data_IF_496315757899
#
_entry.id   IF_496315757899
#
_cell.length_a   1.000
_cell.length_b   1.000
_cell.length_c   1.000
_cell.angle_alpha   90.00
_cell.angle_beta   90.00
_cell.angle_gamma   90.00
#
_symmetry.space_group_name_H-M   'P 1'
#
loop_
_entity.id
_entity.type
_entity.pdbx_description
1 polymer ?
#
# COMPACT_ATOMS: atom_id res chain seq x y z
N UNK A 1 0.09 73.67 45.11
CA UNK A 1 1.56 73.09 44.83
C UNK A 1 0.86 72.34 43.66
N UNK A 2 1.24 72.07 42.30
CA UNK A 2 0.43 71.93 41.50
C UNK A 2 0.86 71.00 40.28
N UNK A 3 0.48 69.96 40.88
CA UNK A 3 1.32 68.33 40.28
C UNK A 3 0.59 68.28 38.50
N UNK A 4 1.21 68.65 37.49
CA UNK A 4 0.79 68.35 35.99
C UNK A 4 0.56 66.69 35.71
N UNK A 5 -0.34 66.25 35.58
CA UNK A 5 -0.31 65.06 34.50
C UNK A 5 0.37 64.72 33.52
N UNK A 6 1.25 64.21 33.08
CA UNK A 6 1.83 64.04 31.48
C UNK A 6 0.48 63.14 31.27
N UNK A 7 -0.13 63.03 29.59
CA UNK A 7 -0.69 62.03 28.90
C UNK A 7 0.52 61.48 27.95
N UNK A 8 0.10 60.00 28.47
CA UNK A 8 1.01 59.19 27.49
C UNK A 8 -0.20 58.89 26.33
N UNK A 9 0.43 58.81 25.87
CA UNK A 9 -0.79 58.59 24.19
C UNK A 9 -0.17 56.93 23.86
N UNK A 10 -0.99 56.24 23.76
CA UNK A 10 -0.33 54.62 23.51
C UNK A 10 -1.19 54.53 22.32
N UNK A 11 0.01 54.67 20.90
CA UNK A 11 -0.31 54.51 19.58
C UNK A 11 -0.24 52.74 20.03
N UNK A 12 -1.30 52.17 19.31
CA UNK A 12 -1.91 50.60 19.35
C UNK A 12 -1.56 50.44 17.60
N UNK A 13 -0.40 49.75 17.54
CA UNK A 13 0.34 49.35 16.22
C UNK A 13 -0.89 48.07 15.73
N UNK A 14 -2.27 47.72 15.12
CA UNK A 14 -2.61 46.68 15.27
C UNK A 14 -2.03 45.91 13.97
N UNK A 15 -1.26 45.42 13.95
CA UNK A 15 -0.59 44.22 12.65
C UNK A 15 -1.14 43.26 12.30
N UNK A 16 -1.97 43.92 11.41
CA UNK A 16 -3.06 43.03 10.63
C UNK A 16 -1.64 41.81 10.12
N UNK A 17 -1.95 40.38 10.46
CA UNK A 17 -1.23 39.44 9.84
C UNK A 17 -2.20 39.38 8.68
N UNK A 18 -2.20 39.60 7.81
CA UNK A 18 -2.45 38.83 6.25
C UNK A 18 -1.87 37.13 6.27
N UNK A 19 -2.66 36.61 6.86
CA UNK A 19 -2.36 34.84 5.97
C UNK A 19 -2.41 34.99 4.85
N UNK A 20 -1.34 35.01 4.10
CA UNK A 20 -1.63 34.60 2.65
C UNK A 20 -0.93 32.87 2.32
N UNK A 21 -2.59 32.50 2.59
CA UNK A 21 -2.25 30.58 1.86
C UNK A 21 -1.79 31.16 0.70
N UNK A 22 -0.40 30.74 1.05
CA UNK A 22 0.09 29.97 -0.25
C UNK A 22 -0.48 28.93 -1.07
N UNK A 23 -1.36 28.64 -1.81
CA UNK A 23 -1.74 27.18 -2.01
C UNK A 23 -0.53 27.16 -3.15
N UNK A 24 0.14 25.49 -2.89
CA UNK A 24 0.87 25.23 -3.71
C UNK A 24 0.48 25.29 -5.24
N UNK A 25 1.30 26.45 -5.48
CA UNK A 25 0.86 26.79 -7.44
C UNK A 25 1.74 25.11 -7.84
N UNK A 26 1.28 24.56 -8.09
CA UNK A 26 1.98 23.32 -8.74
C UNK A 26 2.00 24.37 -10.47
N UNK A 27 3.31 24.88 -10.38
CA UNK A 27 3.76 25.72 -11.45
C UNK A 27 4.26 24.68 -12.73
N UNK A 28 3.18 24.57 -13.94
CA UNK A 28 3.38 23.82 -14.53
C UNK A 28 4.36 24.49 -15.32
N UNK A 29 5.73 23.81 -14.80
CA UNK A 29 7.59 24.47 -15.25
C UNK A 29 7.18 23.07 -16.89
N UNK A 30 7.22 23.76 -17.82
CA UNK A 30 7.32 23.68 -19.04
C UNK A 30 8.91 23.06 -19.09
N UNK A 31 9.17 21.83 -18.37
CA UNK A 31 10.11 21.11 -18.37
C UNK A 31 10.13 20.38 -19.75
N UNK A 32 11.50 21.46 -20.27
CA UNK A 32 11.86 20.77 -21.83
C UNK A 32 11.67 19.20 -21.94
N UNK A 33 11.44 18.33 -22.64
CA UNK A 33 11.71 16.83 -22.56
C UNK A 33 13.52 16.49 -22.34
N UNK A 34 14.61 17.79 -22.46
CA UNK A 34 16.22 17.89 -22.60
C UNK A 34 16.48 17.54 -20.92
N UNK A 35 15.54 17.64 -19.94
CA UNK A 35 16.35 17.99 -18.41
C UNK A 35 16.28 16.32 -18.15
N UNK A 36 17.32 15.66 -18.19
CA UNK A 36 17.87 14.48 -17.52
C UNK A 36 17.00 14.37 -15.76
N UNK A 37 16.07 13.41 -15.73
CA UNK A 37 15.96 12.93 -14.50
C UNK A 37 16.40 11.77 -14.21
N UNK A 38 17.07 11.25 -12.79
CA UNK A 38 16.88 10.00 -12.52
C UNK A 38 16.43 10.07 -11.11
N UNK A 39 15.42 8.69 -11.41
CA UNK A 39 14.17 8.23 -10.54
C UNK A 39 14.70 7.10 -9.90
N UNK A 40 14.68 6.87 -8.03
CA UNK A 40 15.05 5.79 -7.51
C UNK A 40 13.94 5.11 -7.06
N UNK A 41 13.90 3.98 -7.61
CA UNK A 41 12.50 2.77 -7.45
C UNK A 41 12.79 1.55 -6.96
N UNK A 42 12.32 1.43 -5.25
CA UNK A 42 12.72 0.09 -4.47
C UNK A 42 11.55 -0.58 -4.49
N UNK A 43 11.99 -1.91 -4.67
CA UNK A 43 10.83 -3.45 -4.53
C UNK A 43 11.19 -4.47 -3.91
N UNK A 44 9.85 -4.89 -3.45
CA UNK A 44 10.98 -7.00 -2.89
C UNK A 44 10.63 -7.87 -3.91
N UNK A 45 11.63 -8.42 -4.05
CA UNK A 45 11.33 -9.99 -5.01
C UNK A 45 12.28 -10.67 -5.11
N UNK A 46 12.11 -12.12 -5.49
CA UNK A 46 13.42 -12.93 -6.14
C UNK A 46 14.02 -12.46 -7.38
N UNK A 47 15.27 -13.25 -7.61
CA UNK A 47 15.59 -12.87 -8.81
C UNK A 47 14.82 -12.51 -10.32
N UNK A 48 13.83 -13.45 -10.38
CA UNK A 48 13.41 -13.22 -11.48
C UNK A 48 12.29 -11.97 -11.52
N UNK A 49 11.88 -12.00 -10.47
CA UNK A 49 10.94 -10.16 -10.04
C UNK A 49 11.80 -9.24 -10.45
N UNK A 50 13.39 -9.27 -10.17
CA UNK A 50 14.07 -8.10 -10.13
C UNK A 50 14.87 -8.27 -11.19
N UNK A 51 14.87 -9.17 -12.73
CA UNK A 51 15.45 -9.11 -14.04
C UNK A 51 14.36 -8.58 -14.56
N UNK A 52 12.20 -8.70 -14.49
CA UNK A 52 11.64 -8.44 -15.04
C UNK A 52 11.23 -6.81 -14.61
N UNK A 53 11.66 -6.74 -13.43
CA UNK A 53 11.19 -5.17 -13.14
C UNK A 53 12.18 -4.06 -13.85
N UNK A 54 13.72 -5.01 -13.71
CA UNK A 54 14.48 -3.67 -14.26
C UNK A 54 14.00 -4.02 -15.89
N UNK A 55 13.94 -5.11 -16.78
CA UNK A 55 13.55 -4.88 -18.29
C UNK A 55 12.68 -3.83 -18.13
N UNK A 56 11.37 -3.78 -17.26
CA UNK A 56 10.48 -3.01 -17.85
C UNK A 56 10.76 -1.08 -17.39
N UNK A 57 11.75 -0.95 -16.89
CA UNK A 57 12.16 0.24 -16.22
C UNK A 57 13.17 0.66 -17.75
N UNK A 58 14.07 -0.36 -17.98
CA UNK A 58 15.06 -0.04 -19.10
C UNK A 58 14.00 -0.07 -20.64
N UNK A 59 13.33 -0.52 -20.90
CA UNK A 59 11.96 -0.66 -22.10
C UNK A 59 11.15 1.25 -21.74
N UNK A 60 11.02 1.68 -20.64
CA UNK A 60 10.70 2.91 -19.72
C UNK A 60 11.71 4.06 -20.71
N UNK A 61 12.84 3.74 -20.27
CA UNK A 61 14.14 4.88 -20.77
C UNK A 61 14.46 4.47 -22.10
N UNK A 62 14.18 3.55 -22.59
CA UNK A 62 14.13 3.51 -23.98
C UNK A 62 13.46 4.54 -24.60
N UNK A 63 11.99 4.28 -24.27
CA UNK A 63 10.84 5.88 -24.35
C UNK A 63 11.13 6.92 -24.32
N UNK A 64 12.24 7.01 -23.41
CA UNK A 64 12.19 8.57 -22.51
C UNK A 64 13.69 8.56 -21.87
N UNK A 65 14.62 8.94 -22.80
CA UNK A 65 15.94 8.79 -23.09
C UNK A 65 16.65 9.74 -21.93
N UNK A 66 16.07 10.44 -21.34
CA UNK A 66 15.85 11.69 -20.78
C UNK A 66 15.59 11.05 -19.09
N UNK A 67 15.10 10.42 -18.71
CA UNK A 67 14.95 9.53 -17.91
C UNK A 67 16.00 8.41 -17.27
N UNK A 68 16.24 8.09 -16.27
CA UNK A 68 16.76 7.28 -15.73
C UNK A 68 16.91 6.25 -14.90
N UNK A 69 16.94 5.37 -14.11
CA UNK A 69 16.62 4.83 -12.96
C UNK A 69 17.89 4.69 -12.14
N UNK A 70 17.68 4.07 -11.10
CA UNK A 70 18.95 3.82 -9.68
C UNK A 70 17.76 3.14 -8.81
N UNK A 71 18.04 1.61 -8.95
CA UNK A 71 17.54 0.74 -8.73
C UNK A 71 17.78 -0.30 -7.30
N UNK A 72 16.56 -0.32 -6.15
CA UNK A 72 17.05 -0.87 -5.01
C UNK A 72 16.20 -2.15 -4.47
N UNK A 73 16.26 -3.37 -5.25
CA UNK A 73 15.85 -4.48 -5.13
C UNK A 73 16.19 -4.91 -3.69
N UNK A 74 15.20 -5.73 -2.81
CA UNK A 74 15.65 -6.63 -1.86
C UNK A 74 14.57 -7.61 -1.79
N UNK A 75 15.01 -8.59 -0.89
CA UNK A 75 14.42 -9.68 -0.41
C UNK A 75 13.12 -8.80 0.39
N UNK A 76 12.27 -9.85 0.64
CA UNK A 76 11.10 -9.57 1.68
C UNK A 76 11.79 -9.12 3.26
N UNK A 77 12.19 -10.14 3.42
CA UNK A 77 12.77 -9.86 5.19
C UNK A 77 14.10 -8.56 4.85
N UNK A 78 13.80 -7.62 5.62
CA UNK A 78 14.82 -6.34 5.84
C UNK A 78 14.36 -5.16 4.74
N UNK A 79 13.26 -5.71 3.81
CA UNK A 79 12.78 -4.66 3.10
C UNK A 79 12.32 -2.86 3.74
N UNK A 80 11.35 -3.80 4.47
CA UNK A 80 10.57 -2.37 5.52
C UNK A 80 11.07 -1.91 6.69
N UNK A 81 12.27 -2.39 7.04
CA UNK A 81 13.42 -2.11 8.04
C UNK A 81 14.32 -0.97 7.18
N UNK A 82 14.75 -1.29 6.22
CA UNK A 82 15.40 -0.53 5.27
C UNK A 82 14.76 0.77 4.67
N UNK A 83 13.64 1.08 4.25
CA UNK A 83 12.39 2.00 3.84
C UNK A 83 12.11 2.60 5.36
N UNK A 84 12.09 2.12 6.54
CA UNK A 84 11.61 2.59 7.73
C UNK A 84 13.07 3.34 7.82
N UNK A 85 13.94 2.70 7.59
CA UNK A 85 15.59 3.85 8.35
C UNK A 85 15.69 5.09 7.21
N UNK A 86 15.17 4.55 5.59
CA UNK A 86 15.33 6.07 5.11
C UNK A 86 14.29 6.83 5.21
N UNK A 87 13.14 6.07 5.81
CA UNK A 87 11.96 7.36 5.90
C UNK A 87 12.63 8.59 7.11
N UNK A 88 13.12 7.55 7.90
CA UNK A 88 13.39 8.69 9.43
C UNK A 88 14.56 9.62 8.94
N UNK A 89 15.45 9.34 7.89
CA UNK A 89 16.37 10.25 7.49
C UNK A 89 16.03 11.08 6.23
N UNK A 90 14.77 11.15 5.76
CA UNK A 90 13.94 11.69 4.78
C UNK A 90 14.79 11.06 3.19
N UNK A 91 15.24 10.02 3.46
CA UNK A 91 15.74 9.66 2.22
C UNK A 91 15.14 8.27 1.49
N UNK A 92 14.13 8.25 1.63
CA UNK A 92 12.92 7.52 1.13
C UNK A 92 13.02 7.57 -0.53
N UNK A 93 13.62 6.24 -1.58
CA UNK A 93 13.14 6.50 -3.31
C UNK A 93 12.01 7.26 -3.60
N UNK A 94 12.09 7.75 -4.45
CA UNK A 94 11.08 8.43 -5.06
C UNK A 94 9.74 7.76 -5.82
N UNK A 95 10.33 6.67 -6.06
CA UNK A 95 8.86 4.77 -6.13
C UNK A 95 9.68 3.96 -5.14
N UNK A 96 8.27 3.71 -4.49
CA UNK A 96 8.62 2.06 -3.19
C UNK A 96 7.44 1.62 -3.10
N UNK A 97 7.92 0.16 -3.48
CA UNK A 97 6.56 -0.87 -3.38
C UNK A 97 6.10 -0.80 -2.11
N UNK A 98 4.91 -0.98 -1.71
CA UNK A 98 4.23 -1.33 -0.23
C UNK A 98 3.43 -2.42 -0.54
N UNK A 99 3.10 -2.99 0.77
CA UNK A 99 2.37 -3.55 1.32
C UNK A 99 0.76 -3.62 2.07
N UNK A 100 -0.01 -4.40 1.48
CA UNK A 100 -1.52 -3.91 2.24
C UNK A 100 -1.15 -3.57 3.40
N UNK A 101 -0.66 -4.56 4.28
CA UNK A 101 -0.33 -4.65 5.68
C UNK A 101 0.42 -3.59 6.14
N UNK A 102 1.52 -2.84 5.45
CA UNK A 102 2.52 -1.81 5.91
C UNK A 102 2.08 -0.49 5.40
N UNK A 103 1.43 -0.10 4.35
CA UNK A 103 0.48 1.18 3.43
C UNK A 103 -0.02 1.96 4.84
N UNK A 104 -0.85 1.76 4.97
CA UNK A 104 -1.64 2.89 6.80
C UNK A 104 -0.29 3.65 7.23
N UNK A 105 0.74 2.74 7.99
CA UNK A 105 1.71 3.53 8.73
C UNK A 105 2.84 4.57 7.59
N UNK A 106 2.70 4.66 6.45
CA UNK A 106 3.59 5.29 5.76
C UNK A 106 2.49 6.19 5.51
N UNK A 107 0.88 6.41 5.35
CA UNK A 107 0.51 7.34 5.15
C UNK A 107 -0.03 8.38 6.27
N UNK A 108 -0.22 7.38 7.52
CA UNK A 108 -0.42 8.24 8.67
C UNK A 108 0.73 9.13 9.26
N UNK A 109 2.04 8.94 8.29
CA UNK A 109 3.00 9.48 8.92
C UNK A 109 3.46 10.45 7.71
N UNK A 110 2.36 10.77 5.88
CA UNK A 110 2.74 11.76 5.66
C UNK A 110 4.37 11.53 4.45
N UNK A 111 4.12 9.79 4.20
CA UNK A 111 4.96 9.32 3.49
C UNK A 111 4.91 9.28 2.10
N UNK A 112 4.01 9.43 1.75
CA UNK A 112 3.29 9.08 0.37
C UNK A 112 2.22 10.87 -0.15
N UNK A 113 2.43 10.57 -1.92
CA UNK A 113 2.12 11.56 -2.44
C UNK A 113 0.64 10.91 -2.52
N UNK A 114 0.24 12.18 -2.21
CA UNK A 114 -1.70 12.06 -2.93
C UNK A 114 -1.43 12.15 -4.55
N UNK A 115 -1.67 11.13 -5.07
CA UNK A 115 -1.94 10.89 -6.61
C UNK A 115 -3.51 11.34 -7.25
N UNK A 116 -4.26 11.66 -5.97
CA UNK A 116 -5.77 12.29 -6.91
C UNK A 116 -5.73 13.24 -7.53
N UNK A 117 -4.74 14.60 -7.65
CA UNK A 117 -4.80 15.44 -8.55
C UNK A 117 -4.23 15.11 -10.13
N UNK A 118 -3.46 14.06 -9.81
CA UNK A 118 -3.22 13.34 -11.37
C UNK A 118 -3.95 12.33 -11.78
N UNK A 119 -4.93 12.09 -11.49
CA UNK A 119 -6.13 11.03 -11.57
C UNK A 119 -7.27 11.71 -12.18
N UNK A 120 -7.27 13.14 -11.86
CA UNK A 120 -8.46 14.02 -12.02
C UNK A 120 -7.89 15.14 -13.44
N UNK A 121 -6.73 14.87 -13.29
CA UNK A 121 -5.89 15.94 -14.75
C UNK A 121 -5.52 14.49 -15.48
N UNK A 122 -6.06 13.57 -15.60
CA UNK A 122 -6.14 12.65 -16.65
C UNK A 122 -4.29 12.30 -16.98
N UNK A 123 -3.62 12.23 -15.68
CA UNK A 123 -2.51 12.43 -15.97
C UNK A 123 -1.97 11.13 -15.88
N UNK A 124 -2.52 10.32 -14.59
CA UNK A 124 -2.38 8.90 -14.41
C UNK A 124 -3.67 8.34 -14.43
N UNK A 125 -4.25 7.67 -15.75
CA UNK A 125 -5.11 7.13 -16.26
C UNK A 125 -5.23 5.31 -15.24
N UNK A 126 -6.49 5.75 -14.67
CA UNK A 126 -7.15 4.83 -13.84
C UNK A 126 -8.20 4.02 -14.43
N UNK A 127 -8.44 3.92 -15.15
CA UNK A 127 -10.09 4.12 -16.20
C UNK A 127 -10.41 2.17 -16.25
N UNK A 128 -8.88 1.75 -16.29
CA UNK A 128 -8.72 0.10 -16.54
C UNK A 128 -8.71 -0.52 -14.88
N UNK A 129 -8.65 -0.14 -13.92
CA UNK A 129 -8.30 -0.48 -12.77
C UNK A 129 -9.99 -0.56 -11.99
N UNK A 130 -9.98 -1.53 -11.32
CA UNK A 130 -11.74 -1.60 -10.39
C UNK A 130 -12.06 -1.27 -9.22
N UNK A 131 -12.43 -0.43 -8.31
CA UNK A 131 -12.94 0.56 -7.72
C UNK A 131 -12.55 -0.34 -6.27
N UNK A 132 -12.35 -1.58 -6.14
CA UNK A 132 -11.95 -2.81 -5.15
C UNK A 132 -10.35 -2.68 -5.27
N UNK A 133 -9.94 -2.68 -6.17
CA UNK A 133 -8.41 -2.40 -6.36
C UNK A 133 -7.89 -0.90 -6.25
N UNK A 134 -8.54 0.17 -6.47
CA UNK A 134 -8.03 1.45 -6.06
C UNK A 134 -8.13 1.62 -4.97
N UNK A 135 -9.44 0.96 -3.94
CA UNK A 135 -9.73 1.15 -2.59
C UNK A 135 -8.32 0.63 -1.39
N UNK A 136 -7.57 -0.33 -2.17
CA UNK A 136 -6.65 -1.04 -1.32
C UNK A 136 -5.62 -0.02 -1.50
N UNK A 137 -5.52 1.19 -2.08
CA UNK A 137 -4.09 2.30 -2.15
C UNK A 137 -4.64 3.74 -1.84
N UNK A 138 -6.27 3.97 -1.27
CA UNK A 138 -6.95 4.89 -1.36
C UNK A 138 -7.17 5.03 0.33
N UNK A 139 -7.50 6.28 0.42
CA UNK A 139 -6.98 6.83 2.02
C UNK A 139 -8.23 8.12 1.90
N UNK A 140 -8.77 8.32 2.88
CA UNK A 140 -9.57 9.48 3.07
C UNK A 140 -10.48 10.18 1.22
N UNK A 141 -10.79 8.95 0.45
CA UNK A 141 -10.75 9.40 -0.33
C UNK A 141 -10.23 10.15 -1.99
N UNK A 142 -9.03 9.99 -1.49
CA UNK A 142 -8.03 10.03 -2.46
C UNK A 142 -7.15 8.68 -2.67
N UNK A 143 -6.87 9.14 -3.66
CA UNK A 143 -6.13 7.91 -4.74
C UNK A 143 -4.18 7.82 -3.68
N UNK A 144 -3.23 6.95 -2.65
CA UNK A 144 -1.88 6.90 -2.62
C UNK A 144 -0.89 6.42 -3.39
N UNK A 145 -1.63 5.34 -3.38
CA UNK A 145 -1.05 3.85 -4.38
C UNK A 145 -1.73 3.35 -5.41
N UNK A 146 -0.54 2.81 -6.12
CA UNK A 146 -1.62 1.88 -7.17
C UNK A 146 -1.15 0.49 -7.11
N UNK A 147 -1.89 -0.34 -7.20
CA UNK A 147 -1.90 -1.58 -7.07
C UNK A 147 -0.86 -2.18 -8.62
N UNK A 148 -0.07 -3.05 -8.17
CA UNK A 148 0.53 -3.33 -9.17
C UNK A 148 0.73 -5.35 -9.13
N UNK A 149 -0.28 -5.65 -8.12
CA UNK A 149 -0.37 -7.08 -8.06
C UNK A 149 -1.16 -7.29 -6.63
N UNK A 150 -1.95 -8.50 -7.08
CA UNK A 150 -2.94 -8.72 -6.14
C UNK A 150 -2.40 -10.67 -5.70
N UNK A 151 -2.26 -10.66 -4.57
CA UNK A 151 -2.50 -11.97 -3.78
C UNK A 151 -3.71 -12.44 -3.68
N UNK A 152 -4.53 -13.85 -4.00
CA UNK A 152 -5.38 -14.61 -3.95
C UNK A 152 -5.27 -15.93 -3.15
N UNK A 153 -5.61 -15.94 -1.83
CA UNK A 153 -5.20 -16.98 -1.35
C UNK A 153 -6.11 -18.47 -2.12
N UNK A 154 -5.16 -19.67 -2.18
CA UNK A 154 -6.19 -20.68 -3.50
C UNK A 154 -6.04 -21.93 -2.48
N UNK A 155 -6.84 -22.81 -2.63
CA UNK A 155 -6.75 -24.43 -2.30
C UNK A 155 -5.97 -25.17 -3.13
N UNK A 156 -4.45 -25.98 -2.84
CA UNK A 156 -4.23 -26.61 -3.85
C UNK A 156 -4.41 -27.99 -3.15
N UNK A 157 -4.72 -29.35 -4.30
CA UNK A 157 -4.77 -30.62 -3.65
C UNK A 157 -3.91 -31.45 -4.54
N UNK A 158 -3.50 -32.79 -3.96
CA UNK A 158 -3.24 -33.52 -5.00
C UNK A 158 -4.46 -34.62 -5.08
N UNK A 159 -4.71 -34.60 -6.33
CA UNK A 159 -5.59 -35.57 -6.93
C UNK A 159 -5.72 -37.40 -6.98
N UNK A 160 -5.06 -37.77 -6.47
CA UNK A 160 -4.66 -38.80 -6.21
C UNK A 160 -5.03 -39.48 -4.94
N UNK A 161 -4.14 -38.01 -3.97
CA UNK A 161 -4.78 -38.70 -2.69
C UNK A 161 -6.18 -38.03 -2.46
N UNK A 162 -6.72 -37.29 -2.91
CA UNK A 162 -8.42 -36.84 -3.18
C UNK A 162 -9.70 -38.22 -3.63
N UNK A 163 -8.66 -38.84 -4.59
CA UNK A 163 -9.49 -39.86 -5.36
C UNK A 163 -9.01 -41.05 -4.16
N UNK A 164 -8.36 -41.21 -3.69
CA UNK A 164 -7.96 -42.44 -2.84
C UNK A 164 -8.38 -42.66 -1.41
N UNK A 165 -9.00 -41.28 -0.85
CA UNK A 165 -9.47 -41.23 -0.05
C UNK A 165 -11.17 -41.04 0.07
N UNK A 166 -11.72 -41.31 -1.49
CA UNK A 166 -12.83 -41.32 -2.18
C UNK A 166 -13.71 -39.87 -1.60
N UNK A 167 -12.80 -39.12 -1.35
CA UNK A 167 -13.47 -37.61 -1.34
C UNK A 167 -13.25 -36.97 -2.65
N UNK A 168 -14.48 -36.02 -2.66
CA UNK A 168 -14.69 -35.09 -4.05
C UNK A 168 -14.89 -33.65 -3.41
N UNK A 169 -13.81 -32.87 -3.96
CA UNK A 169 -13.42 -31.73 -3.02
C UNK A 169 -14.82 -30.92 -4.10
N UNK A 170 -15.72 -29.95 -3.41
CA UNK A 170 -16.83 -29.24 -4.19
C UNK A 170 -16.40 -28.04 -4.88
N UNK A 171 -17.08 -26.99 -5.61
CA UNK A 171 -16.52 -25.47 -5.98
C UNK A 171 -16.67 -24.48 -4.87
N UNK A 172 -17.65 -24.89 -3.71
CA UNK A 172 -17.74 -24.43 -2.75
C UNK A 172 -17.67 -25.17 -1.54
N UNK A 173 -17.26 -24.66 -0.29
CA UNK A 173 -17.26 -25.05 0.88
C UNK A 173 -17.65 -24.30 2.32
N UNK A 174 -17.91 -24.64 2.75
CA UNK A 174 -17.74 -24.17 4.28
C UNK A 174 -16.83 -24.94 5.09
N UNK A 175 -16.32 -23.72 6.28
CA UNK A 175 -15.31 -24.47 6.85
C UNK A 175 -15.34 -25.81 7.59
N UNK A 176 -16.81 -25.92 7.97
CA UNK A 176 -16.48 -27.26 8.55
C UNK A 176 -16.36 -28.64 7.69
N UNK A 177 -17.22 -28.36 6.39
CA UNK A 177 -17.22 -29.07 5.25
C UNK A 177 -15.69 -29.67 4.98
N UNK A 178 -14.95 -28.31 4.70
CA UNK A 178 -13.27 -28.42 4.83
C UNK A 178 -12.59 -29.58 5.77
N UNK A 179 -13.03 -29.13 6.95
CA UNK A 179 -12.36 -29.28 8.44
C UNK A 179 -13.08 -31.14 8.08
N UNK A 180 -14.05 -31.09 7.73
CA UNK A 180 -14.59 -32.97 7.65
C UNK A 180 -13.91 -33.58 6.66
N UNK A 181 -13.45 -32.94 5.59
CA UNK A 181 -12.61 -33.21 4.13
C UNK A 181 -11.80 -33.15 4.78
N UNK A 182 -10.64 -32.95 5.34
CA UNK A 182 -9.57 -33.07 5.54
C UNK A 182 -8.70 -34.13 6.33
N UNK A 183 -10.29 -34.36 7.50
CA UNK A 183 -10.21 -35.39 8.42
C UNK A 183 -10.16 -36.82 7.78
N UNK A 184 -11.51 -36.85 6.93
CA UNK A 184 -11.44 -37.85 5.88
C UNK A 184 -10.58 -38.47 4.92
N UNK A 185 -9.64 -37.37 4.32
CA UNK A 185 -8.32 -37.60 3.57
C UNK A 185 -7.24 -38.16 4.58
N UNK A 186 -7.07 -37.46 5.77
CA UNK A 186 -6.23 -37.96 7.11
C UNK A 186 -6.19 -39.32 7.43
N UNK A 187 -7.40 -40.02 7.80
CA UNK A 187 -7.79 -40.97 8.25
C UNK A 187 -7.93 -42.47 7.47
N UNK A 188 -8.00 -41.84 5.73
CA UNK A 188 -7.90 -42.53 4.83
C UNK A 188 -6.29 -42.98 4.34
N UNK A 189 -5.53 -42.04 4.06
CA UNK A 189 -4.43 -42.07 3.43
C UNK A 189 -3.38 -41.18 4.86
N UNK A 190 -3.54 -40.88 5.67
CA UNK A 190 -2.33 -40.99 6.58
C UNK A 190 -1.45 -39.24 6.07
N UNK A 191 -2.16 -39.03 5.26
CA UNK A 191 -1.77 -37.33 4.66
C UNK A 191 -2.70 -35.84 5.07
N UNK A 192 -1.98 -35.22 5.85
CA UNK A 192 -2.49 -34.20 6.69
C UNK A 192 -2.70 -33.17 5.61
N UNK A 193 -3.33 -32.41 5.95
CA UNK A 193 -3.80 -30.98 5.65
C UNK A 193 -3.06 -29.94 6.09
N UNK A 194 -2.31 -28.91 4.93
CA UNK A 194 -1.60 -27.89 5.66
C UNK A 194 -2.31 -26.57 5.71
N UNK A 195 -2.14 -25.95 6.58
CA UNK A 195 -3.07 -24.58 6.47
C UNK A 195 -1.71 -23.00 7.33
N UNK A 196 -1.29 -22.63 6.06
CA UNK A 196 -1.07 -21.53 6.40
C UNK A 196 -1.71 -20.51 7.55
N UNK A 197 -0.82 -19.91 8.34
CA UNK A 197 -0.75 -19.05 9.28
C UNK A 197 -1.84 -17.40 8.74
N UNK A 198 -1.82 -17.38 7.48
CA UNK A 198 -2.13 -16.27 6.60
C UNK A 198 -3.92 -16.58 5.98
N UNK A 199 -4.17 -18.06 6.46
CA UNK A 199 -5.95 -18.43 7.10
C UNK A 199 -6.75 -17.73 7.56
N UNK A 200 -5.95 -17.32 8.94
CA UNK A 200 -6.76 -16.26 10.31
C UNK A 200 -7.45 -15.38 9.52
N UNK A 201 -7.29 -14.67 8.60
CA UNK A 201 -8.07 -13.13 8.22
C UNK A 201 -9.17 -14.06 7.26
N UNK A 202 -8.92 -15.21 6.41
CA UNK A 202 -9.74 -15.90 5.95
C UNK A 202 -10.88 -16.60 6.78
N UNK A 203 -11.01 -17.02 7.65
CA UNK A 203 -11.13 -17.45 8.91
C UNK A 203 -12.39 -16.30 9.15
N UNK A 204 -11.85 -15.46 9.82
CA UNK A 204 -12.96 -14.15 10.14
C UNK A 204 -13.85 -13.45 9.17
N UNK A 205 -13.12 -13.58 7.89
CA UNK A 205 -14.31 -13.34 6.71
C UNK A 205 -15.09 -14.46 6.45
N UNK A 206 -14.77 -15.32 6.48
CA UNK A 206 -15.57 -16.68 6.43
C UNK A 206 -17.03 -16.54 7.33
N UNK A 207 -16.80 -16.19 8.57
CA UNK A 207 -17.54 -15.79 9.79
C UNK A 207 -18.82 -14.43 9.86
N UNK A 208 -17.90 -13.47 8.50
CA UNK A 208 -18.76 -12.37 8.07
C UNK A 208 -18.37 -11.25 8.82
N UNK A 209 -17.14 -11.14 9.30
CA UNK A 209 -16.31 -10.07 10.27
C UNK A 209 -14.64 -9.88 9.21
N UNK A 210 -14.12 -9.26 10.13
CA UNK A 210 -12.80 -8.97 9.36
C UNK A 210 -11.69 -9.21 11.11
N UNK A 211 -10.39 -9.64 10.65
CA UNK A 211 -9.49 -9.56 11.78
C UNK A 211 -9.45 -8.34 12.23
N UNK A 212 -9.29 -6.98 11.83
CA UNK A 212 -9.33 -5.58 12.58
C UNK A 212 -10.44 -4.85 12.43
N UNK A 213 -10.60 -4.10 13.18
CA UNK A 213 -11.49 -2.57 13.33
C UNK A 213 -11.28 -1.93 11.95
N UNK A 214 -12.39 -1.36 11.34
CA UNK A 214 -12.14 -0.66 9.89
C UNK A 214 -11.42 0.09 10.45
N UNK A 215 -10.55 0.98 11.59
CA UNK A 215 -9.74 1.91 11.85
C UNK A 215 -8.54 1.60 11.93
N UNK A 216 -8.79 0.00 11.82
CA UNK A 216 -7.06 -0.82 12.08
C UNK A 216 -6.34 -0.62 13.72
N UNK A 217 -7.40 -0.38 14.72
CA UNK A 217 -6.79 -0.07 15.94
C UNK A 217 -7.04 -1.39 16.89
N UNK A 218 -7.80 -2.02 16.56
CA UNK A 218 -8.62 -3.15 17.17
C UNK A 218 -8.78 -4.75 16.48
N UNK A 219 -8.75 -5.38 17.53
CA UNK A 219 -9.11 -6.82 16.61
C UNK A 219 -10.57 -6.68 16.24
N UNK A 220 -11.29 -7.02 15.11
CA UNK A 220 -12.57 -6.92 14.41
C UNK A 220 -13.44 -7.81 15.11
N UNK A 221 -13.54 -8.88 16.05
CA UNK A 221 -14.05 -9.46 17.25
C UNK A 221 -14.33 -9.19 18.27
N UNK A 222 -15.37 -9.05 19.07
CA UNK A 222 -16.01 -8.95 20.08
C UNK A 222 -15.68 -10.18 20.90
N UNK A 223 -15.27 -10.13 21.78
CA UNK A 223 -15.25 -10.85 23.23
C UNK A 223 -16.75 -11.62 23.49
N UNK A 224 -17.32 -11.89 23.16
CA UNK A 224 -18.81 -12.65 23.15
C UNK A 224 -18.74 -14.06 22.50
#
# INVERSE_FOLDING_TARGET
>A
MTVRAKSLVTISLTASLVSCATLPVFASDNKTDDEKVTIRVAWWGNQTRNDLTVKALDLYTEQHPNVTFETEPSSWDGYFDKLSTQAATGSLPDIYQQDYGQIRSYYDQNLMLNLQPFVESNVLDVSRVSEAVLASGSFDDDLYAMCIGLNSPALFYDKETVEAAGVTIPEQMTWDEFFDISQTIYDKTGVQTYIDSMVLGMLFRGIGTSEFSEDGTAFGVDDD
#
